data_IF_273606769740
#
_entry.id   IF_273606769740
#
_cell.length_a   1.000
_cell.length_b   1.000
_cell.length_c   1.000
_cell.angle_alpha   90.00
_cell.angle_beta   90.00
_cell.angle_gamma   90.00
#
_symmetry.space_group_name_H-M   'P 1'
#
loop_
_entity.id
_entity.type
_entity.pdbx_description
1 polymer ?
#
# COMPACT_ATOMS: atom_id res chain seq x y z
N UNK A 1 -13.01 -5.72 0.36
CA UNK A 1 -11.78 -5.22 -0.57
C UNK A 1 -12.69 -4.24 -1.77
N UNK A 2 -12.47 -2.84 -1.70
CA UNK A 2 -13.35 -1.71 -2.21
C UNK A 2 -12.01 -1.55 -3.64
N UNK A 3 -12.70 -1.27 -4.19
CA UNK A 3 -11.95 -0.23 -5.87
C UNK A 3 -13.05 0.90 -6.39
N UNK A 4 -12.09 1.34 -6.05
CA UNK A 4 -12.86 2.66 -6.65
C UNK A 4 -12.09 3.49 -7.84
N UNK A 5 -12.92 4.00 -8.93
CA UNK A 5 -12.31 4.23 -10.00
C UNK A 5 -12.88 6.00 -9.78
N UNK A 6 -11.56 6.48 -10.52
CA UNK A 6 -11.77 8.58 -10.43
C UNK A 6 -10.89 8.92 -11.62
N UNK A 7 -11.47 10.09 -12.25
CA UNK A 7 -10.79 10.94 -12.74
C UNK A 7 -10.74 10.63 -14.61
N UNK A 8 -9.76 10.45 -15.12
CA UNK A 8 -10.39 10.63 -17.04
C UNK A 8 -10.13 9.30 -17.14
N UNK A 9 -11.28 8.97 -17.50
CA UNK A 9 -11.57 7.43 -17.79
C UNK A 9 -11.14 6.78 -19.33
N UNK A 10 -10.58 8.00 -20.00
CA UNK A 10 -9.78 7.91 -21.34
C UNK A 10 -8.60 8.34 -20.99
N UNK A 11 -8.15 8.10 -19.78
CA UNK A 11 -6.71 8.34 -19.52
C UNK A 11 -5.82 6.98 -19.40
N UNK A 12 -4.60 7.14 -19.03
CA UNK A 12 -3.75 5.98 -19.04
C UNK A 12 -4.03 5.34 -17.57
N UNK A 13 -4.62 4.16 -17.20
CA UNK A 13 -5.33 3.41 -16.22
C UNK A 13 -4.15 3.35 -15.50
N UNK A 14 -4.01 3.82 -14.36
CA UNK A 14 -2.70 3.58 -13.02
C UNK A 14 -3.49 3.18 -11.01
N UNK A 15 -3.31 2.50 -10.94
CA UNK A 15 -3.64 1.28 -9.94
C UNK A 15 -2.95 1.99 -8.32
N UNK A 16 -3.81 2.28 -7.33
CA UNK A 16 -2.78 3.20 -6.46
C UNK A 16 -3.05 2.09 -5.19
N UNK A 17 -2.37 1.57 -4.78
CA UNK A 17 -2.06 0.55 -3.84
C UNK A 17 -1.70 0.93 -2.28
N UNK A 18 -2.60 1.50 -1.80
CA UNK A 18 -1.54 2.16 -0.13
C UNK A 18 -0.84 1.21 0.62
N UNK A 19 -0.02 2.09 1.78
CA UNK A 19 0.38 1.34 2.89
C UNK A 19 -0.09 0.78 3.77
N UNK A 20 0.40 0.13 4.83
CA UNK A 20 0.46 0.00 5.97
C UNK A 20 -0.73 0.25 6.57
N UNK A 21 -1.85 -0.59 6.36
CA UNK A 21 -2.71 0.21 7.50
C UNK A 21 -3.39 1.28 7.24
N UNK A 22 -3.33 1.69 5.75
CA UNK A 22 -4.02 2.86 4.93
C UNK A 22 -5.25 2.40 4.03
N UNK A 23 -6.25 3.29 3.77
CA UNK A 23 -7.09 3.67 2.80
C UNK A 23 -6.06 4.51 1.78
N UNK A 24 -6.69 4.74 0.61
CA UNK A 24 -5.94 5.00 -0.25
C UNK A 24 -6.42 6.81 -0.21
N UNK A 25 -6.95 7.02 0.41
CA UNK A 25 -7.12 8.89 0.91
C UNK A 25 -6.04 8.86 2.00
N UNK A 26 -6.17 8.87 2.71
CA UNK A 26 -4.71 8.49 3.56
C UNK A 26 -3.47 8.55 2.92
N UNK A 27 -3.47 7.72 1.98
CA UNK A 27 -1.85 7.32 1.76
C UNK A 27 -1.83 8.30 0.38
N UNK A 28 -2.50 8.47 -0.57
CA UNK A 28 -2.61 9.19 -1.80
C UNK A 28 -3.29 10.16 -2.23
N UNK A 29 -4.29 10.77 -0.58
CA UNK A 29 -5.43 11.81 -0.98
C UNK A 29 -4.50 13.22 -1.35
N UNK A 30 -3.01 13.85 -1.32
CA UNK A 30 -2.55 15.15 -1.36
C UNK A 30 -2.44 14.68 -2.79
N UNK A 31 -2.18 13.88 -3.76
CA UNK A 31 -2.49 13.90 -5.28
C UNK A 31 -3.25 13.57 -5.75
N UNK A 32 -4.31 12.84 -5.06
CA UNK A 32 -5.66 12.46 -6.21
C UNK A 32 -6.04 13.47 -7.48
N UNK A 33 -6.31 15.04 -6.58
CA UNK A 33 -7.24 15.68 -7.13
C UNK A 33 -5.98 16.04 -8.72
N UNK A 34 -5.08 16.07 -8.47
CA UNK A 34 -3.84 16.10 -9.80
C UNK A 34 -3.80 15.20 -10.65
N UNK A 35 -3.62 14.01 -10.22
CA UNK A 35 -3.59 12.62 -10.87
C UNK A 35 -5.01 12.46 -11.85
N UNK A 36 -6.52 12.74 -10.91
CA UNK A 36 -7.22 12.61 -11.77
C UNK A 36 -8.02 13.31 -12.89
N UNK A 37 -7.13 14.16 -12.91
CA UNK A 37 -7.07 14.86 -14.15
C UNK A 37 -6.68 14.68 -15.52
N UNK A 38 -5.73 13.85 -15.23
CA UNK A 38 -4.93 13.31 -16.38
C UNK A 38 -5.04 11.59 -16.52
N UNK A 39 -5.29 11.02 -15.45
CA UNK A 39 -5.58 9.62 -15.28
C UNK A 39 -6.36 8.75 -14.95
N UNK A 40 -6.97 7.76 -15.29
CA UNK A 40 -7.99 6.77 -14.75
C UNK A 40 -7.11 6.31 -13.82
N UNK A 41 -7.93 6.30 -12.87
CA UNK A 41 -7.26 5.89 -11.71
C UNK A 41 -7.92 4.96 -10.20
N UNK A 42 -7.68 3.81 -10.93
CA UNK A 42 -7.83 2.13 -9.80
C UNK A 42 -7.39 2.62 -8.31
N UNK A 43 -8.20 3.30 -7.56
CA UNK A 43 -8.31 3.40 -6.19
C UNK A 43 -8.25 2.44 -5.44
N UNK A 44 -7.20 1.36 -4.15
CA UNK A 44 -7.66 0.60 -3.55
C UNK A 44 -7.77 0.37 -2.30
N UNK A 45 -8.62 -0.21 -1.39
CA UNK A 45 -8.67 -0.36 0.05
C UNK A 45 -9.25 -1.99 0.22
N UNK A 46 -8.06 -2.07 0.94
CA UNK A 46 -8.11 -4.04 1.43
C UNK A 46 -8.89 -4.39 1.77
N UNK A 47 -9.58 -5.52 2.00
CA UNK A 47 -10.26 -6.60 2.95
C UNK A 47 -9.65 -5.65 4.42
N UNK A 48 -10.15 -5.39 5.40
CA UNK A 48 -9.87 -4.83 7.18
C UNK A 48 -9.54 -3.65 7.21
N UNK A 49 -9.34 -2.60 5.52
CA UNK A 49 -9.72 -1.56 5.69
C UNK A 49 -10.37 -0.47 4.78
N UNK A 50 -10.79 -1.02 4.02
CA UNK A 50 -12.36 -0.72 3.47
C UNK A 50 -13.40 -0.23 3.91
N UNK A 51 -13.61 -0.25 5.24
CA UNK A 51 -14.79 0.42 6.04
C UNK A 51 -15.49 -0.77 6.20
N UNK A 52 -15.73 -2.13 5.65
CA UNK A 52 -16.71 -2.72 5.46
C UNK A 52 -17.05 -3.86 6.83
N UNK A 53 -15.80 -3.51 7.88
CA UNK A 53 -15.89 -4.83 9.03
C UNK A 53 -15.65 -6.19 8.67
N UNK A 54 -14.80 -6.30 7.35
CA UNK A 54 -14.20 -7.45 6.87
C UNK A 54 -12.88 -7.52 7.45
N UNK A 55 -12.42 -8.58 7.33
CA UNK A 55 -10.58 -9.23 8.19
C UNK A 55 -9.85 -9.20 7.15
N UNK A 56 -8.85 -8.72 7.13
CA UNK A 56 -7.27 -8.65 6.13
C UNK A 56 -7.29 -10.43 6.47
N UNK A 57 -7.35 -11.05 5.56
CA UNK A 57 -7.01 -12.38 5.31
C UNK A 57 -5.35 -12.92 5.35
N UNK A 58 -4.70 -12.47 4.18
CA UNK A 58 -3.38 -12.59 3.73
C UNK A 58 -2.78 -11.67 2.51
N UNK A 59 -1.66 -11.64 2.56
CA UNK A 59 -1.22 -11.01 1.14
C UNK A 59 -1.33 -11.05 -0.08
N UNK A 60 -1.61 -12.42 -0.24
CA UNK A 60 -1.64 -14.03 -1.41
C UNK A 60 -2.98 -13.90 -1.88
N UNK A 61 -3.95 -13.81 -1.10
CA UNK A 61 -5.50 -13.76 -1.21
C UNK A 61 -5.60 -12.20 -1.56
N UNK A 62 -5.21 -11.37 -1.08
CA UNK A 62 -5.22 -9.91 -1.65
C UNK A 62 -4.67 -9.67 -2.35
N UNK A 63 -3.47 -9.89 -3.19
CA UNK A 63 -3.14 -10.21 -4.69
C UNK A 63 -4.18 -10.68 -5.56
N UNK A 64 -4.38 -12.17 -4.90
CA UNK A 64 -5.20 -12.54 -6.09
C UNK A 64 -6.90 -11.61 -6.48
N UNK A 65 -7.39 -11.20 -5.37
CA UNK A 65 -8.51 -10.65 -5.45
C UNK A 65 -7.79 -8.86 -6.33
N UNK A 66 -7.28 -8.67 -6.44
CA UNK A 66 -6.57 -7.56 -7.65
C UNK A 66 -6.31 -8.03 -8.55
N UNK A 67 -5.50 -8.78 -8.76
CA UNK A 67 -5.18 -9.79 -10.25
C UNK A 67 -7.16 -9.92 -10.62
N UNK A 68 -8.09 -10.65 -9.91
CA UNK A 68 -8.77 -11.01 -10.30
C UNK A 68 -10.07 -9.41 -10.87
N UNK A 69 -10.26 -8.67 -9.78
CA UNK A 69 -10.51 -7.17 -10.65
C UNK A 69 -9.81 -6.86 -11.83
N UNK A 70 -8.68 -6.99 -11.89
CA UNK A 70 -7.79 -6.55 -12.97
C UNK A 70 -7.86 -7.05 -14.65
N UNK A 71 -8.26 -8.42 -14.50
CA UNK A 71 -8.55 -9.32 -15.49
C UNK A 71 -10.35 -9.26 -16.15
N UNK A 72 -11.00 -8.91 -14.62
CA UNK A 72 -12.40 -8.88 -15.11
C UNK A 72 -12.96 -7.50 -15.61
N UNK A 73 -12.35 -6.14 -15.01
CA UNK A 73 -12.38 -4.77 -15.34
C UNK A 73 -11.55 -4.31 -16.71
N UNK A 74 -10.67 -4.35 -16.55
CA UNK A 74 -9.61 -3.69 -17.29
C UNK A 74 -8.47 -5.11 -18.40
N UNK A 75 -8.97 -6.04 -18.32
CA UNK A 75 -8.88 -7.16 -19.70
C UNK A 75 -7.89 -7.40 -19.04
N UNK A 76 -6.82 -7.13 -17.92
CA UNK A 76 -6.08 -8.34 -17.35
C UNK A 76 -4.61 -7.40 -17.39
N UNK A 77 -5.24 -5.89 -17.60
CA UNK A 77 -4.13 -4.83 -18.07
C UNK A 77 -3.78 -3.49 -17.08
N UNK A 78 -3.12 -3.23 -16.89
CA UNK A 78 -2.84 -1.70 -16.42
C UNK A 78 -1.84 -0.72 -17.01
N UNK A 79 -1.94 0.55 -17.42
CA UNK A 79 -0.30 1.41 -17.86
C UNK A 79 0.50 1.41 -16.64
N UNK A 80 -0.51 1.47 -15.12
CA UNK A 80 0.55 1.51 -14.10
C UNK A 80 0.34 0.98 -12.93
N UNK A 81 1.05 0.77 -12.00
CA UNK A 81 0.46 0.19 -10.46
C UNK A 81 1.73 1.12 -9.82
N UNK A 82 0.71 1.89 -8.65
CA UNK A 82 1.41 2.81 -7.71
C UNK A 82 1.58 2.02 -6.85
N UNK A 83 3.02 1.60 -6.23
CA UNK A 83 2.96 1.36 -4.32
C UNK A 83 3.42 1.79 -3.39
N UNK A 84 2.75 2.27 -2.40
CA UNK A 84 3.40 3.21 -1.49
C UNK A 84 3.91 1.82 -0.12
N UNK A 85 5.24 1.89 0.13
CA UNK A 85 5.28 1.19 1.44
C UNK A 85 4.89 -0.24 1.29
N UNK A 86 4.04 -1.07 2.07
CA UNK A 86 3.36 -2.19 1.88
C UNK A 86 2.94 -2.65 -0.07
N UNK A 87 2.32 -1.35 -0.09
CA UNK A 87 1.27 -1.18 -1.29
C UNK A 87 2.72 -1.85 -2.16
N UNK A 88 3.92 -1.38 -2.31
CA UNK A 88 4.91 -1.65 -2.89
C UNK A 88 5.11 -3.31 -3.22
N UNK A 89 5.27 -4.24 -2.28
CA UNK A 89 4.83 -5.37 -1.69
C UNK A 89 3.82 -5.96 -3.05
N UNK A 90 2.43 -5.44 -2.92
CA UNK A 90 1.59 -6.14 -3.41
C UNK A 90 1.64 -5.31 -5.27
N UNK A 91 2.48 -4.64 -5.47
CA UNK A 91 3.28 -4.37 -6.94
C UNK A 91 4.60 -5.52 -7.28
N UNK A 92 5.39 -5.76 -6.22
CA UNK A 92 6.32 -6.89 -6.63
C UNK A 92 5.08 -8.39 -6.76
N UNK A 93 4.42 -8.73 -6.26
CA UNK A 93 3.60 -9.61 -6.19
C UNK A 93 2.70 -10.03 -7.18
N UNK A 94 2.06 -8.64 -7.65
CA UNK A 94 1.96 -8.70 -9.25
C UNK A 94 2.83 -8.97 -10.38
N UNK A 95 3.86 -8.16 -10.39
CA UNK A 95 4.71 -8.35 -11.67
C UNK A 95 5.08 -9.85 -11.30
N UNK A 96 5.80 -9.83 -10.21
CA UNK A 96 6.53 -11.32 -10.51
C UNK A 96 5.34 -12.68 -10.51
N UNK A 97 4.25 -12.30 -10.97
CA UNK A 97 3.29 -13.94 -10.56
C UNK A 97 3.25 -13.98 -12.06
N UNK A 98 3.13 -12.56 -12.96
CA UNK A 98 2.64 -12.18 -14.25
C UNK A 98 0.94 -13.02 -14.29
N UNK A 99 0.26 -12.89 -13.68
CA UNK A 99 -0.66 -13.14 -14.11
C UNK A 99 -1.69 -12.06 -14.79
N UNK A 100 -1.36 -10.92 -14.47
CA UNK A 100 -1.82 -9.36 -15.30
C UNK A 100 -0.59 -8.58 -15.99
N UNK A 101 -1.03 -7.86 -16.63
CA UNK A 101 -0.19 -7.13 -17.27
C UNK A 101 0.23 -5.67 -16.61
N UNK A 102 1.55 -5.29 -16.63
CA UNK A 102 1.67 -4.13 -16.29
C UNK A 102 2.57 -3.24 -16.73
N UNK A 103 2.53 -2.35 -17.04
CA UNK A 103 3.32 -1.66 -18.42
C UNK A 103 4.74 -1.05 -17.29
N UNK A 104 4.40 -0.21 -16.39
CA UNK A 104 4.57 0.91 -15.45
C UNK A 104 4.83 0.14 -14.17
N UNK A 105 5.59 -0.48 -13.33
CA UNK A 105 5.42 -0.76 -11.80
C UNK A 105 6.27 0.30 -11.09
N UNK A 106 5.34 1.11 -9.99
CA UNK A 106 5.96 2.05 -9.17
C UNK A 106 6.09 1.73 -8.10
N UNK A 107 7.69 2.09 -7.65
CA UNK A 107 7.47 1.19 -6.01
C UNK A 107 8.13 2.66 -5.24
N UNK A 108 7.28 2.77 -4.38
CA UNK A 108 7.27 4.13 -3.45
C UNK A 108 7.14 4.03 -2.13
N UNK A 109 9.27 4.47 -1.67
CA UNK A 109 9.51 3.82 -0.46
C UNK A 109 9.20 2.53 0.24
N UNK A 110 9.55 1.20 -0.92
CA UNK A 110 9.34 0.28 -0.68
C UNK A 110 10.51 -0.58 0.61
N UNK A 111 9.44 -0.77 1.58
CA UNK A 111 10.08 -1.85 2.54
C UNK A 111 9.73 -3.37 1.84
N UNK A 112 10.63 -3.69 1.34
CA UNK A 112 10.98 -5.74 0.38
C UNK A 112 11.49 -6.33 1.40
N UNK A 113 11.79 -5.78 2.81
CA UNK A 113 12.28 -6.54 3.42
C UNK A 113 11.34 -7.72 4.08
N UNK A 114 12.03 -9.24 3.90
CA UNK A 114 11.25 -10.59 4.03
C UNK A 114 12.60 -11.35 5.33
N UNK A 115 11.46 -11.98 5.86
CA UNK A 115 11.56 -12.53 7.69
C UNK A 115 11.24 -13.85 7.25
N UNK A 116 11.92 -15.05 7.65
CA UNK A 116 11.53 -16.29 7.75
C UNK A 116 10.69 -16.48 8.73
N UNK A 117 9.90 -17.40 9.23
CA UNK A 117 8.61 -17.55 9.59
C UNK A 117 8.93 -16.78 11.37
N UNK A 118 10.07 -17.60 12.06
CA UNK A 118 10.62 -17.28 13.46
C UNK A 118 10.28 -15.78 13.34
N UNK A 119 11.05 -15.26 12.45
CA UNK A 119 11.76 -13.86 12.67
C UNK A 119 10.55 -13.15 12.52
N UNK A 120 9.42 -13.30 11.33
CA UNK A 120 8.43 -12.50 11.39
C UNK A 120 7.34 -12.64 12.34
N UNK A 121 7.04 -14.08 12.83
CA UNK A 121 6.42 -14.16 14.57
C UNK A 121 6.89 -13.01 15.59
N UNK A 122 8.39 -12.79 15.83
CA UNK A 122 8.72 -12.05 16.78
C UNK A 122 8.56 -11.18 16.57
N UNK A 123 9.33 -10.06 15.34
CA UNK A 123 8.70 -8.90 14.98
C UNK A 123 7.20 -8.58 14.79
N UNK A 124 6.60 -9.61 14.69
CA UNK A 124 5.05 -9.00 14.92
C UNK A 124 4.08 -9.03 16.19
N UNK A 125 4.70 -9.72 17.12
CA UNK A 125 4.52 -10.20 18.53
C UNK A 125 5.31 -8.82 19.36
N UNK A 126 6.46 -7.62 18.77
CA UNK A 126 6.60 -6.64 19.59
C UNK A 126 6.37 -5.35 18.52
N UNK A 127 6.00 -5.38 17.47
CA UNK A 127 5.57 -4.27 16.73
C UNK A 127 3.80 -4.45 16.71
N UNK A 128 3.55 -5.46 16.12
CA UNK A 128 1.27 -5.50 16.33
C UNK A 128 0.74 -4.89 18.24
N UNK A 129 1.68 -5.36 18.82
CA UNK A 129 1.19 -4.45 20.17
C UNK A 129 0.95 -2.55 20.30
N UNK A 130 2.22 -2.54 19.60
CA UNK A 130 2.37 -0.75 19.42
C UNK A 130 1.78 -0.45 18.34
N UNK A 131 1.32 -1.00 16.93
CA UNK A 131 0.36 -0.39 16.37
C UNK A 131 -1.02 -0.31 16.51
N UNK A 132 -1.64 -1.52 17.62
CA UNK A 132 -2.92 -1.91 18.24
C UNK A 132 -2.71 -0.93 19.07
N UNK A 133 -2.16 -0.70 20.17
CA UNK A 133 -2.13 -0.16 21.29
C UNK A 133 -2.85 1.68 20.72
N UNK A 134 -2.80 1.95 19.89
CA UNK A 134 -4.04 3.57 19.10
C UNK A 134 -5.41 3.38 19.37
N UNK A 135 -5.95 1.60 19.50
CA UNK A 135 -7.07 1.72 19.39
C UNK A 135 -7.24 1.76 21.23
N UNK A 136 -6.23 2.24 22.06
CA UNK A 136 -6.61 2.37 23.30
C UNK A 136 -6.36 3.90 24.05
N UNK A 137 -7.31 4.18 24.57
CA UNK A 137 -7.23 5.55 25.48
C UNK A 137 -6.45 6.46 25.54
N UNK A 138 -6.87 8.08 25.72
CA UNK A 138 -6.09 9.06 25.23
C UNK A 138 -4.76 8.89 26.06
N UNK A 139 -4.27 8.92 27.08
CA UNK A 139 -2.74 8.61 27.94
C UNK A 139 -2.15 7.68 27.27
N UNK A 140 -2.67 6.82 26.81
CA UNK A 140 -1.89 5.37 26.50
C UNK A 140 -1.79 6.52 24.97
N UNK A 141 -2.02 7.06 24.17
CA UNK A 141 -2.35 7.55 22.86
C UNK A 141 -1.14 8.64 22.69
N UNK A 142 -0.90 9.33 23.21
CA UNK A 142 0.31 10.11 23.71
C UNK A 142 1.65 9.61 23.87
N UNK A 143 1.78 8.43 24.77
CA UNK A 143 3.30 7.82 24.67
C UNK A 143 3.45 7.79 23.69
N UNK A 144 2.50 6.79 23.32
CA UNK A 144 2.42 6.20 21.70
C UNK A 144 2.82 7.11 20.69
N UNK A 145 2.11 8.15 20.27
CA UNK A 145 2.73 9.20 19.35
C UNK A 145 4.03 9.55 19.46
N UNK A 146 4.60 9.99 20.51
CA UNK A 146 5.40 10.48 20.89
C UNK A 146 6.58 9.11 20.28
N UNK A 147 6.77 7.96 20.57
CA UNK A 147 7.25 6.82 20.13
C UNK A 147 7.59 6.54 18.68
N UNK A 148 5.82 6.95 17.68
CA UNK A 148 6.22 6.55 16.69
C UNK A 148 6.72 8.45 15.91
N UNK A 149 6.58 9.29 16.34
CA UNK A 149 7.72 10.25 15.84
C UNK A 149 8.67 10.02 15.68
N UNK A 150 9.21 9.68 17.26
CA UNK A 150 10.76 8.99 17.18
C UNK A 150 11.30 7.89 16.60
N UNK A 151 10.61 6.77 16.62
CA UNK A 151 11.03 5.78 15.53
C UNK A 151 10.80 6.08 13.98
N UNK A 152 10.01 6.71 13.85
CA UNK A 152 9.88 7.17 12.58
C UNK A 152 10.02 7.87 11.41
N UNK A 153 11.01 8.96 12.31
CA UNK A 153 11.42 10.31 12.08
C UNK A 153 10.13 10.94 11.94
N UNK A 154 8.22 10.71 12.09
CA UNK A 154 7.83 11.54 11.79
C UNK A 154 7.79 12.97 12.32
N UNK A 155 6.77 14.43 11.22
CA UNK A 155 6.10 15.10 12.30
C UNK A 155 4.94 14.91 12.88
N UNK A 156 4.25 16.06 13.70
CA UNK A 156 3.28 15.90 14.55
C UNK A 156 1.94 15.59 13.49
N UNK A 157 1.84 16.34 12.70
CA UNK A 157 0.73 16.45 11.73
C UNK A 157 0.66 14.58 11.03
N UNK A 158 1.82 14.18 10.87
CA UNK A 158 1.49 12.84 10.49
C UNK A 158 1.50 11.96 11.30
N UNK A 159 2.05 11.71 12.37
CA UNK A 159 2.25 10.82 13.49
C UNK A 159 0.21 11.19 14.21
N UNK A 160 -0.37 12.17 14.20
CA UNK A 160 -2.02 12.34 14.58
C UNK A 160 -2.66 11.90 12.97
N UNK A 161 -2.35 11.72 11.62
CA UNK A 161 -3.31 11.52 10.60
C UNK A 161 -2.84 10.07 10.93
N UNK A 162 -1.37 9.35 10.78
CA UNK A 162 -1.48 7.67 11.27
C UNK A 162 -2.52 7.06 11.74
N UNK A 163 -2.44 8.00 13.17
CA UNK A 163 -2.93 7.49 14.37
C UNK A 163 -4.66 7.42 14.41
N UNK A 164 -4.82 7.81 14.08
CA UNK A 164 -6.43 8.58 13.57
C UNK A 164 -7.03 7.70 12.27
N UNK A 165 -5.85 6.97 11.39
CA UNK A 165 -6.03 5.97 10.43
C UNK A 165 -6.55 4.52 11.44
N UNK A 166 -4.79 4.16 12.27
CA UNK A 166 -4.81 3.06 13.13
C UNK A 166 -5.60 2.62 13.84
N UNK A 167 -6.72 3.75 14.14
CA UNK A 167 -7.80 3.69 14.65
C UNK A 167 -8.95 3.10 14.85
N UNK A 168 -8.91 3.20 13.24
CA UNK A 168 -10.41 2.94 12.79
C UNK A 168 -10.51 1.27 12.23
N UNK A 169 -9.08 0.65 12.55
CA UNK A 169 -9.21 -1.05 11.58
C UNK A 169 -8.95 -1.67 13.15
N UNK A 170 -9.70 -2.75 12.53
CA UNK A 170 -9.58 -4.10 13.52
C UNK A 170 -8.39 -4.50 13.82
N UNK A 171 -7.78 -5.13 15.45
CA UNK A 171 -6.52 -5.54 15.11
C UNK A 171 -6.03 -6.48 14.87
N UNK A 172 -7.05 -7.64 14.62
CA UNK A 172 -6.63 -8.44 13.85
C UNK A 172 -5.87 -8.74 12.14
N UNK A 173 -6.91 -7.05 11.54
CA UNK A 173 -6.32 -7.08 10.55
C UNK A 173 -5.38 -6.38 10.05
N UNK A 174 -4.56 -5.53 10.97
CA UNK A 174 -3.39 -4.86 11.22
C UNK A 174 -2.56 -5.93 11.47
N UNK A 175 -2.47 -7.07 12.23
CA UNK A 175 -1.93 -8.43 12.62
C UNK A 175 -1.25 -9.36 11.29
N UNK A 176 -2.81 -9.08 10.72
CA UNK A 176 -2.46 -10.34 9.31
C UNK A 176 -1.75 -9.79 8.13
N UNK A 177 -2.27 -8.46 8.05
CA UNK A 177 -1.39 -7.43 7.17
C UNK A 177 0.30 -7.35 7.15
N UNK A 178 0.52 -7.16 8.44
CA UNK A 178 1.68 -6.80 9.16
C UNK A 178 2.49 -8.34 8.88
N UNK A 179 2.13 -9.48 9.55
CA UNK A 179 2.81 -11.08 9.36
C UNK A 179 2.59 -11.34 8.34
N UNK A 180 1.68 -11.26 7.24
CA UNK A 180 1.54 -11.55 6.16
C UNK A 180 2.66 -11.33 5.26
N UNK A 181 2.70 -9.67 5.32
CA UNK A 181 4.18 -8.91 4.27
C UNK A 181 5.25 -9.34 4.69
N UNK A 182 5.93 -9.75 5.76
CA UNK A 182 7.20 -9.72 6.46
C UNK A 182 7.11 -11.67 5.66
N UNK A 183 5.88 -12.14 5.49
CA UNK A 183 6.42 -13.66 5.05
C UNK A 183 5.99 -13.86 3.56
N UNK A 184 5.63 -12.91 2.85
CA UNK A 184 5.39 -13.23 1.47
C UNK A 184 6.72 -12.35 0.26
N UNK A 185 7.00 -14.23 0.06
CA UNK A 185 8.56 -13.70 -0.82
C UNK A 185 8.67 -13.05 -2.27
N UNK A 186 9.25 -12.62 -2.36
CA UNK A 186 9.73 -11.80 -3.42
C UNK A 186 11.37 -12.46 -3.98
N UNK A 187 11.23 -12.57 -5.19
CA UNK A 187 12.50 -12.83 -5.49
C UNK A 187 13.50 -11.96 -6.15
N UNK A 188 14.75 -12.10 -5.75
CA UNK A 188 15.87 -11.08 -5.90
C UNK A 188 15.93 -10.95 -7.38
N UNK A 189 15.89 -11.67 -7.87
CA UNK A 189 15.78 -11.96 -9.61
C UNK A 189 14.82 -11.39 -10.64
N UNK A 190 13.52 -10.78 -9.95
CA UNK A 190 12.32 -10.31 -10.99
C UNK A 190 12.76 -9.90 -12.27
N UNK A 191 12.63 -10.56 -13.26
CA UNK A 191 12.47 -9.68 -14.72
C UNK A 191 11.44 -10.33 -15.30
N UNK A 192 10.44 -9.48 -15.69
CA UNK A 192 9.56 -9.53 -16.88
C UNK A 192 10.03 -8.33 -17.95
N UNK A 193 9.86 -9.07 -18.80
CA UNK A 193 10.20 -8.04 -20.39
C UNK A 193 9.41 -7.20 -20.58
N UNK A 194 7.88 -7.38 -20.21
CA UNK A 194 7.35 -6.19 -20.75
C UNK A 194 6.62 -5.06 -19.54
N UNK A 195 7.43 -5.32 -18.01
CA UNK A 195 7.33 -4.45 -17.11
C UNK A 195 8.72 -3.65 -17.05
N UNK A 196 8.06 -2.17 -16.94
CA UNK A 196 9.83 -1.33 -16.50
C UNK A 196 9.49 -1.20 -14.83
N UNK A 197 10.09 -1.38 -13.88
CA UNK A 197 10.37 -0.83 -12.59
C UNK A 197 10.59 0.27 -12.07
N UNK A 198 10.28 1.24 -11.31
CA UNK A 198 10.49 2.84 -11.13
C UNK A 198 11.06 2.91 -9.65
N UNK A 199 11.57 3.34 -9.05
CA UNK A 199 11.63 3.16 -7.45
C UNK A 199 12.14 4.97 -6.81
N UNK A 200 11.05 5.22 -6.16
CA UNK A 200 10.56 6.41 -5.16
C UNK A 200 11.70 5.98 -3.71
N UNK A 201 12.45 6.65 -3.68
CA UNK A 201 13.02 6.63 -2.23
C UNK A 201 12.82 7.46 -1.47
N UNK A 202 12.31 8.76 -1.99
CA UNK A 202 11.24 9.74 -0.83
C UNK A 202 10.23 9.88 -1.30
N UNK A 203 9.35 9.90 0.00
CA UNK A 203 7.94 10.34 -0.37
C UNK A 203 7.66 11.52 0.06
N UNK A 204 7.43 12.86 -0.48
CA UNK A 204 6.41 13.55 -0.74
C UNK A 204 5.66 13.72 -1.89
N UNK A 205 4.29 14.17 -2.38
CA UNK A 205 3.46 14.17 -3.34
C UNK A 205 4.09 14.92 -4.92
N UNK A 206 5.10 15.68 -4.43
CA UNK A 206 5.12 16.46 -5.43
C UNK A 206 6.59 15.68 -6.51
N UNK A 207 7.40 14.50 -5.58
CA UNK A 207 8.31 13.80 -6.22
C UNK A 207 7.95 12.74 -6.99
N UNK A 208 6.13 12.05 -6.17
CA UNK A 208 5.50 11.00 -7.07
C UNK A 208 4.66 11.60 -8.23
N UNK A 209 4.64 13.32 -8.41
CA UNK A 209 3.92 13.76 -9.63
C UNK A 209 5.00 13.77 -10.46
N UNK A 210 6.15 14.29 -9.86
CA UNK A 210 7.76 14.43 -10.68
C UNK A 210 8.18 13.43 -11.72
N UNK A 211 7.76 12.29 -10.35
CA UNK A 211 8.32 10.87 -11.35
C UNK A 211 6.91 10.53 -12.29
N UNK A 212 5.55 10.49 -11.74
CA UNK A 212 4.74 10.20 -12.97
C UNK A 212 4.53 10.90 -14.32
N UNK A 213 5.00 12.26 -14.13
CA UNK A 213 5.31 13.29 -15.30
C UNK A 213 6.76 12.65 -16.14
N UNK A 214 7.46 12.05 -15.47
CA UNK A 214 8.98 11.49 -16.50
C UNK A 214 8.37 10.22 -16.92
N UNK A 215 7.94 9.19 -16.25
CA UNK A 215 7.28 7.69 -16.43
C UNK A 215 6.13 7.86 -17.74
N UNK A 216 5.29 8.72 -17.46
CA UNK A 216 4.10 9.03 -18.82
C UNK A 216 4.20 10.80 -19.17
N UNK A 217 4.77 11.16 -20.64
CA UNK A 217 5.03 12.19 -20.17
C UNK A 217 3.74 12.71 -21.28
#
# INVERSE_FOLDING_TARGET
MQFEELGNMSGKTLMLLPGTCCDYQTNFGTVLDELSKKYHLICVNYDGFDGSGSIFPDMITVTKKIEKYIKDNHNGRLDGAIGSSLGSSFVGQLVQRENVHIDHAIFGSPDLDQSGKVAAKLQSMLVVPLLTSFTKGQKKRNKTKEKLKSFFQMSEETAEKFMNCFSKFDPISIRNEYYTDLLTHLKDDISVEHTKAHFICKQNGREVLKALQEVFP
#
